data_IF_949649242679
#
_entry.id   IF_949649242679
#
_cell.length_a   1.000
_cell.length_b   1.000
_cell.length_c   1.000
_cell.angle_alpha   90.00
_cell.angle_beta   90.00
_cell.angle_gamma   90.00
#
_symmetry.space_group_name_H-M   'P 1'
#
loop_
_entity.id
_entity.type
_entity.pdbx_description
1 polymer ?
#
# COMPACT_ATOMS: atom_id res chain seq x y z
N UNK A 1 -26.41 -45.70 14.09
CA UNK A 1 -26.43 -44.77 13.19
C UNK A 1 -25.85 -43.23 13.57
N UNK A 2 -24.43 -42.89 12.98
CA UNK A 2 -24.07 -42.04 13.88
C UNK A 2 -24.67 -41.14 13.15
N UNK A 3 -25.06 -39.63 13.68
CA UNK A 3 -25.21 -38.64 12.72
C UNK A 3 -23.92 -37.68 12.84
N UNK A 4 -24.13 -37.33 11.11
CA UNK A 4 -22.88 -35.85 12.00
C UNK A 4 -23.37 -35.04 11.88
N UNK A 5 -22.27 -34.42 13.16
CA UNK A 5 -22.86 -32.88 13.36
C UNK A 5 -22.15 -31.87 12.35
N UNK A 6 -22.64 -31.17 12.09
CA UNK A 6 -21.83 -29.95 10.89
C UNK A 6 -20.91 -29.84 11.78
N UNK A 7 -19.18 -29.62 11.39
CA UNK A 7 -18.38 -29.45 11.69
C UNK A 7 -18.42 -27.64 12.40
N UNK A 8 -18.84 -27.28 13.33
CA UNK A 8 -18.07 -25.53 13.48
C UNK A 8 -16.35 -25.83 13.21
N UNK A 9 -15.97 -24.72 12.53
CA UNK A 9 -14.63 -24.31 12.46
C UNK A 9 -14.08 -23.97 13.71
N UNK A 10 -13.36 -24.58 14.28
CA UNK A 10 -12.21 -24.43 15.34
C UNK A 10 -12.16 -22.64 15.32
N UNK A 11 -11.49 -22.41 16.00
CA UNK A 11 -11.29 -20.64 16.45
C UNK A 11 -9.70 -20.68 15.82
N UNK A 12 -8.75 -21.91 15.43
CA UNK A 12 -7.37 -21.90 15.24
C UNK A 12 -7.81 -22.37 13.40
N UNK A 13 -8.96 -22.89 13.26
CA UNK A 13 -8.72 -23.17 11.89
C UNK A 13 -9.78 -21.73 11.09
N UNK A 14 -10.31 -20.86 11.83
CA UNK A 14 -10.68 -19.67 11.04
C UNK A 14 -9.80 -18.57 10.89
N UNK A 15 -8.79 -18.80 11.68
CA UNK A 15 -7.78 -17.55 12.10
C UNK A 15 -6.82 -18.00 11.11
N UNK A 16 -6.74 -19.14 10.79
CA UNK A 16 -5.61 -19.50 9.49
C UNK A 16 -6.69 -19.36 8.36
N UNK A 17 -7.74 -19.44 8.06
CA UNK A 17 -8.44 -18.58 6.69
C UNK A 17 -8.32 -16.90 6.62
N UNK A 18 -8.41 -16.83 8.31
CA UNK A 18 -8.23 -15.00 7.78
C UNK A 18 -7.15 -14.51 8.05
N UNK A 19 -5.99 -15.43 8.31
CA UNK A 19 -4.53 -15.20 7.29
C UNK A 19 -4.64 -15.04 5.78
N UNK A 20 -4.91 -16.51 5.62
CA UNK A 20 -4.75 -16.13 4.27
C UNK A 20 -5.80 -15.59 3.17
N UNK A 21 -6.71 -14.57 3.96
CA UNK A 21 -7.34 -13.20 3.46
C UNK A 21 -6.18 -11.99 3.83
N UNK A 22 -4.99 -12.13 4.96
CA UNK A 22 -4.58 -10.94 5.26
C UNK A 22 -3.20 -11.32 3.72
N UNK A 23 -2.77 -12.41 3.71
CA UNK A 23 -1.93 -12.49 2.63
C UNK A 23 -1.94 -12.21 1.34
N UNK A 24 -3.40 -12.42 1.22
CA UNK A 24 -4.08 -11.91 -0.30
C UNK A 24 -4.07 -10.45 -0.41
N UNK A 25 -4.58 -9.99 1.10
CA UNK A 25 -4.52 -8.20 1.02
C UNK A 25 -3.08 -7.79 0.96
N UNK A 26 -2.05 -8.41 1.45
CA UNK A 26 -0.34 -8.00 1.44
C UNK A 26 -0.15 -8.41 0.17
N UNK A 27 -0.49 -9.26 -0.80
CA UNK A 27 -0.08 -9.51 -2.13
C UNK A 27 -0.58 -8.73 -2.92
N UNK A 28 -1.53 -7.74 -2.69
CA UNK A 28 -2.37 -6.51 -3.23
C UNK A 28 -1.49 -5.08 -3.08
N UNK A 29 -1.51 -4.96 -2.13
CA UNK A 29 -0.72 -4.07 -1.33
C UNK A 29 0.85 -3.99 -1.94
N UNK A 30 1.51 -5.11 -2.11
CA UNK A 30 2.63 -5.13 -2.55
C UNK A 30 2.37 -4.86 -3.76
N UNK A 31 1.63 -5.35 -5.15
CA UNK A 31 1.15 -5.12 -6.17
C UNK A 31 1.09 -3.60 -6.60
N UNK A 32 0.19 -2.99 -5.56
CA UNK A 32 0.18 -1.79 -5.50
C UNK A 32 1.33 -0.92 -5.08
N UNK A 33 2.23 -1.30 -4.91
CA UNK A 33 3.76 -0.13 -4.11
C UNK A 33 4.32 -0.29 -5.48
N UNK A 34 4.49 -1.67 -6.01
CA UNK A 34 5.49 -2.18 -7.37
C UNK A 34 4.96 -0.96 -8.30
N UNK A 35 3.39 -1.06 -8.48
CA UNK A 35 2.81 -0.26 -9.85
C UNK A 35 2.84 1.21 -9.49
N UNK A 36 2.78 1.98 -8.24
CA UNK A 36 3.08 3.66 -7.77
C UNK A 36 4.61 3.61 -7.72
N UNK A 37 5.60 2.69 -7.94
CA UNK A 37 6.91 3.43 -7.80
C UNK A 37 7.09 3.53 -8.87
N UNK A 38 6.37 2.50 -10.48
CA UNK A 38 6.65 2.23 -11.62
C UNK A 38 6.11 3.70 -12.41
N UNK A 39 4.61 3.82 -11.79
CA UNK A 39 4.14 5.13 -11.69
C UNK A 39 5.54 7.08 -11.84
N UNK A 40 5.31 6.44 -10.73
CA UNK A 40 6.09 7.63 -9.91
C UNK A 40 7.56 7.81 -10.48
N UNK A 41 8.13 6.68 -11.11
CA UNK A 41 9.77 6.85 -11.66
C UNK A 41 9.39 6.84 -13.58
N UNK A 42 8.23 7.12 -14.31
CA UNK A 42 8.01 7.57 -15.33
C UNK A 42 7.30 9.08 -15.01
N UNK A 43 6.99 9.69 -14.13
CA UNK A 43 7.14 11.27 -13.73
C UNK A 43 8.27 12.02 -13.33
N UNK A 44 8.96 11.09 -12.93
CA UNK A 44 10.18 11.80 -13.13
C UNK A 44 11.14 11.71 -14.26
N UNK A 45 10.71 10.57 -15.01
CA UNK A 45 11.55 11.02 -16.17
C UNK A 45 11.33 12.01 -17.12
N UNK A 46 9.60 11.99 -17.07
CA UNK A 46 9.04 13.08 -17.77
C UNK A 46 9.40 14.60 -17.48
N UNK A 47 9.80 14.96 -16.45
CA UNK A 47 10.35 16.36 -15.47
C UNK A 47 11.49 16.67 -16.10
N UNK A 48 12.30 15.22 -15.84
CA UNK A 48 13.90 15.32 -16.04
C UNK A 48 13.85 16.30 -17.82
N UNK A 49 13.30 15.26 -18.56
CA UNK A 49 13.25 15.62 -19.75
C UNK A 49 12.35 17.19 -20.45
N UNK A 50 11.76 17.47 -19.37
CA UNK A 50 11.46 18.67 -19.69
C UNK A 50 11.76 19.93 -18.53
N UNK A 51 12.93 19.53 -18.18
CA UNK A 51 13.99 20.56 -17.32
C UNK A 51 13.02 20.89 -15.63
N UNK A 52 11.96 19.97 -15.44
CA UNK A 52 11.26 20.54 -14.23
C UNK A 52 11.86 19.70 -13.02
N UNK A 53 11.34 19.93 -12.03
CA UNK A 53 11.93 19.55 -10.75
C UNK A 53 11.60 18.27 -10.37
N UNK A 54 12.04 17.34 -9.67
CA UNK A 54 12.05 15.93 -8.77
C UNK A 54 10.59 16.12 -8.02
N UNK A 55 10.81 17.60 -7.44
CA UNK A 55 10.05 17.45 -5.87
C UNK A 55 8.96 18.36 -6.55
N UNK A 56 7.57 18.05 -5.47
CA UNK A 56 6.60 19.26 -5.39
C UNK A 56 6.22 18.92 -4.20
N UNK A 57 6.47 19.79 -3.54
CA UNK A 57 6.03 20.18 -2.19
C UNK A 57 4.30 20.01 -2.01
N UNK A 58 3.74 20.87 -2.87
CA UNK A 58 2.22 21.10 -2.87
C UNK A 58 1.67 18.93 -2.99
N UNK A 59 2.34 18.84 -3.71
CA UNK A 59 1.86 17.37 -4.05
C UNK A 59 2.37 16.44 -3.21
N UNK A 60 3.31 16.18 -2.54
CA UNK A 60 3.62 15.49 -1.15
C UNK A 60 2.83 16.33 0.00
N UNK A 61 2.23 17.29 0.35
CA UNK A 61 1.31 17.70 1.33
C UNK A 61 0.22 17.01 0.64
N UNK A 62 -0.46 17.17 -0.31
CA UNK A 62 -1.38 16.54 -0.67
C UNK A 62 -1.31 14.83 -0.50
N UNK A 63 -0.68 14.23 -0.54
CA UNK A 63 -0.94 12.80 -0.64
C UNK A 63 -0.51 12.14 1.13
N UNK A 64 0.24 13.00 1.85
CA UNK A 64 0.22 13.11 3.43
C UNK A 64 -0.89 13.28 4.06
N UNK A 65 -1.91 14.53 3.46
CA UNK A 65 -3.25 14.72 4.05
C UNK A 65 -4.17 13.47 3.55
N UNK A 66 -3.54 13.12 2.41
CA UNK A 66 -4.85 11.69 2.12
C UNK A 66 -4.80 10.44 2.74
N UNK A 67 -3.51 10.56 2.90
CA UNK A 67 -3.32 9.20 3.73
C UNK A 67 -3.56 9.17 5.17
N UNK A 68 -3.46 10.71 6.04
CA UNK A 68 -3.76 10.63 7.14
C UNK A 68 -5.24 10.58 7.61
N UNK A 69 -6.19 11.33 6.37
CA UNK A 69 -7.13 11.54 6.95
C UNK A 69 -8.04 10.46 6.23
N UNK A 70 -7.77 8.82 5.51
CA UNK A 70 -8.22 7.96 5.63
C UNK A 70 -7.62 6.83 6.55
N UNK A 71 -6.46 7.02 7.11
CA UNK A 71 -5.91 6.02 8.09
C UNK A 71 -5.40 6.47 9.31
N UNK A 72 -5.27 7.51 9.27
CA UNK A 72 -5.12 8.18 10.92
C UNK A 72 -3.81 8.80 11.08
N UNK A 73 -3.10 8.56 12.20
CA UNK A 73 -1.98 8.81 12.74
C UNK A 73 -1.01 8.11 12.14
N UNK A 74 -0.86 6.85 11.78
CA UNK A 74 0.17 5.76 10.99
C UNK A 74 -0.04 6.33 9.58
N UNK A 75 -0.94 7.33 9.01
CA UNK A 75 -1.48 7.32 7.21
C UNK A 75 -0.27 7.79 6.99
N UNK A 76 0.19 8.81 7.71
CA UNK A 76 1.33 10.18 7.19
C UNK A 76 2.90 9.14 7.36
N UNK A 77 3.13 8.36 8.16
CA UNK A 77 4.29 7.27 8.29
C UNK A 77 4.01 6.52 6.79
N UNK A 78 3.18 6.05 6.59
CA UNK A 78 2.92 5.26 5.28
C UNK A 78 3.08 6.04 3.99
N UNK A 79 2.37 7.06 4.09
CA UNK A 79 2.63 8.15 2.90
C UNK A 79 4.05 8.95 2.64
N UNK A 80 4.63 8.92 3.71
CA UNK A 80 6.00 9.42 3.58
C UNK A 80 6.82 8.41 3.19
N UNK A 81 6.87 6.64 3.48
CA UNK A 81 7.50 5.57 3.11
C UNK A 81 7.61 5.52 1.72
N UNK A 82 6.38 5.62 1.37
CA UNK A 82 5.53 5.66 -0.33
C UNK A 82 6.36 6.87 -1.32
N UNK A 83 5.96 8.08 -0.81
CA UNK A 83 7.00 9.26 -1.33
C UNK A 83 8.64 9.03 -1.16
N UNK A 84 9.11 8.85 -0.21
CA UNK A 84 10.75 8.38 -0.07
C UNK A 84 10.91 7.16 -1.20
N UNK A 85 10.00 6.40 -1.22
CA UNK A 85 10.28 5.44 -2.76
C UNK A 85 10.47 5.73 -3.91
N UNK A 86 9.55 6.67 -3.93
CA UNK A 86 8.82 7.15 -5.58
C UNK A 86 9.79 8.23 -6.08
N UNK A 87 10.67 8.81 -4.64
CA UNK A 87 11.99 9.89 -5.36
C UNK A 87 13.31 9.49 -5.85
N UNK A 88 13.22 7.73 -5.04
CA UNK A 88 14.63 7.64 -5.75
C UNK A 88 15.63 8.00 -5.46
N UNK A 89 17.15 7.97 -5.60
CA UNK A 89 18.14 8.65 -5.51
C UNK A 89 17.89 10.09 -6.12
N UNK A 90 18.01 11.28 -5.00
CA UNK A 90 18.00 12.40 -5.05
C UNK A 90 19.53 13.19 -6.05
#
# INVERSE_FOLDING_TARGET
MTATLPTTPTADARIAELRGQIDQCDAEIIALVHRRLAVSQEIGELRRATGGTRLSLAREKQVLARFSAALGGDGAALGMLLLRQGRGRL
#
